data_IF_812693064544
#
_entry.id   IF_812693064544
#
_cell.length_a   1.000
_cell.length_b   1.000
_cell.length_c   1.000
_cell.angle_alpha   90.00
_cell.angle_beta   90.00
_cell.angle_gamma   90.00
#
_symmetry.space_group_name_H-M   'P 1'
#
loop_
_entity.id
_entity.type
_entity.pdbx_description
1 polymer ?
#
# COMPACT_ATOMS: atom_id res chain seq x y z
N UNK A 1 6.32 -2.07 11.54
CA UNK A 1 4.89 -2.87 11.86
C UNK A 1 4.77 -3.95 10.35
N UNK A 2 3.28 -4.44 10.27
CA UNK A 2 3.26 -5.20 9.72
C UNK A 2 3.56 -4.69 7.74
N UNK A 3 3.23 -3.34 7.70
CA UNK A 3 3.77 -2.97 6.41
C UNK A 3 4.72 -3.38 5.81
N UNK A 4 6.58 -2.63 6.37
CA UNK A 4 7.46 -3.27 6.53
C UNK A 4 7.33 -4.97 6.14
N UNK A 5 7.07 -5.80 7.17
CA UNK A 5 7.54 -6.94 6.74
C UNK A 5 6.84 -7.71 5.60
N UNK A 6 5.38 -6.98 5.14
CA UNK A 6 4.99 -7.28 3.61
C UNK A 6 5.85 -7.38 2.83
N UNK A 7 6.40 -5.57 3.09
CA UNK A 7 6.92 -5.45 1.56
C UNK A 7 8.55 -5.35 1.33
N UNK A 8 9.38 -5.93 2.45
CA UNK A 8 10.51 -6.72 2.42
C UNK A 8 10.03 -8.34 1.72
N UNK A 9 9.25 -8.85 2.36
CA UNK A 9 8.79 -10.10 2.02
C UNK A 9 8.47 -10.82 1.01
N UNK A 10 7.39 -9.59 -0.01
CA UNK A 10 7.06 -9.44 -1.01
C UNK A 10 8.37 -9.46 -1.97
N UNK A 11 9.15 -8.82 -1.53
CA UNK A 11 10.36 -7.84 -2.56
C UNK A 11 11.41 -9.46 -2.24
N UNK A 12 11.56 -9.63 -1.30
CA UNK A 12 12.74 -11.09 -1.67
C UNK A 12 11.97 -12.23 -2.55
N UNK A 13 10.61 -12.19 -1.99
CA UNK A 13 9.65 -13.41 -3.23
C UNK A 13 9.58 -12.97 -4.73
N UNK A 14 10.32 -11.91 -5.21
CA UNK A 14 10.38 -11.66 -6.67
C UNK A 14 11.67 -12.11 -7.06
N UNK A 15 12.48 -11.71 -5.97
CA UNK A 15 14.25 -11.71 -6.02
C UNK A 15 14.36 -13.38 -6.39
N UNK A 16 13.73 -13.84 -5.01
CA UNK A 16 14.24 -15.77 -4.58
C UNK A 16 14.28 -16.22 -6.39
N UNK A 17 12.79 -16.50 -7.05
CA UNK A 17 12.00 -16.46 -8.61
C UNK A 17 13.39 -16.79 -9.28
N UNK A 18 14.70 -15.82 -9.29
CA UNK A 18 15.42 -15.48 -9.71
C UNK A 18 17.35 -15.88 -9.23
N UNK A 19 16.81 -17.02 -8.20
CA UNK A 19 17.88 -17.70 -8.05
C UNK A 19 18.75 -16.94 -6.83
N UNK A 20 18.01 -15.68 -5.85
CA UNK A 20 18.71 -15.48 -5.02
C UNK A 20 18.35 -15.91 -3.45
N UNK A 21 19.73 -15.69 -2.85
CA UNK A 21 19.06 -16.07 -1.62
C UNK A 21 18.79 -15.20 -0.34
N UNK A 22 18.44 -15.48 0.64
CA UNK A 22 17.68 -14.13 1.24
C UNK A 22 17.54 -15.02 3.01
N UNK A 23 17.86 -13.60 3.78
CA UNK A 23 17.77 -13.98 5.06
C UNK A 23 16.95 -12.64 5.89
N UNK A 24 16.01 -12.91 6.61
CA UNK A 24 15.51 -11.28 7.15
C UNK A 24 16.28 -11.13 8.51
N UNK A 25 16.77 -10.17 8.59
CA UNK A 25 16.65 -9.47 9.95
C UNK A 25 16.03 -9.03 10.35
N UNK A 26 15.56 -9.08 11.95
CA UNK A 26 14.88 -7.42 12.52
C UNK A 26 15.42 -7.92 13.98
N UNK A 27 15.42 -6.69 15.02
CA UNK A 27 14.99 -6.96 16.73
C UNK A 27 13.98 -7.24 17.28
N UNK A 28 12.64 -7.74 16.79
CA UNK A 28 11.71 -8.18 17.15
C UNK A 28 10.38 -8.35 16.08
N UNK A 29 10.13 -9.63 15.93
CA UNK A 29 9.41 -9.88 14.79
C UNK A 29 8.18 -11.00 15.08
N UNK A 30 6.90 -10.44 15.61
CA UNK A 30 6.07 -11.35 15.61
C UNK A 30 6.30 -12.77 14.78
N UNK A 31 5.74 -13.81 15.65
CA UNK A 31 5.89 -15.80 15.96
C UNK A 31 5.06 -15.86 14.49
N UNK A 32 3.71 -15.06 14.43
CA UNK A 32 2.94 -15.56 13.28
C UNK A 32 3.82 -14.80 11.38
N UNK A 33 4.73 -14.19 11.68
CA UNK A 33 5.66 -13.64 10.78
C UNK A 33 6.70 -14.24 10.54
N UNK A 34 7.27 -15.09 11.54
CA UNK A 34 8.32 -16.02 11.38
C UNK A 34 8.06 -17.14 10.70
N UNK A 35 6.86 -17.71 11.19
CA UNK A 35 5.92 -18.85 10.17
C UNK A 35 5.52 -19.12 9.03
N UNK A 36 5.68 -17.67 8.39
CA UNK A 36 5.42 -17.15 7.57
C UNK A 36 6.93 -17.43 6.48
N UNK A 37 7.93 -16.79 6.97
CA UNK A 37 9.08 -16.97 6.50
C UNK A 37 9.56 -18.16 6.83
N UNK A 38 9.43 -19.15 7.30
CA UNK A 38 9.96 -20.71 7.21
C UNK A 38 8.96 -21.44 6.49
N UNK A 39 7.79 -21.03 6.20
CA UNK A 39 7.14 -21.84 5.40
C UNK A 39 7.33 -21.66 3.66
N UNK A 40 7.99 -20.06 3.70
CA UNK A 40 8.52 -19.85 2.35
C UNK A 40 9.76 -19.86 1.89
N UNK A 41 10.30 -20.69 3.09
CA UNK A 41 11.83 -21.13 3.16
C UNK A 41 13.00 -19.97 3.27
N UNK A 42 12.34 -18.89 3.66
CA UNK A 42 13.37 -17.86 4.07
C UNK A 42 13.87 -17.86 5.82
N UNK A 43 15.29 -17.86 6.22
CA UNK A 43 15.96 -17.97 7.45
C UNK A 43 15.66 -16.11 7.67
N UNK A 44 15.66 -16.11 9.26
CA UNK A 44 15.35 -15.21 10.31
C UNK A 44 16.18 -15.14 11.42
N UNK A 45 17.03 -13.92 11.20
CA UNK A 45 17.81 -13.66 11.97
C UNK A 45 17.36 -12.72 13.09
N UNK A 46 17.44 -12.94 14.41
CA UNK A 46 16.82 -11.66 15.17
C UNK A 46 18.34 -10.98 15.88
N UNK A 47 18.31 -9.78 15.21
CA UNK A 47 19.69 -8.90 16.65
C UNK A 47 18.61 -8.39 17.49
N UNK A 48 20.17 -7.95 18.64
CA UNK A 48 19.31 -7.15 19.65
C UNK A 48 19.16 -6.11 19.59
N UNK A 49 19.78 -4.91 18.88
CA UNK A 49 19.51 -4.20 18.17
C UNK A 49 20.07 -3.64 16.99
N UNK A 50 19.17 -2.63 16.11
CA UNK A 50 19.40 -2.48 14.72
C UNK A 50 20.19 -0.94 14.29
N UNK A 51 20.19 -0.66 15.43
CA UNK A 51 20.66 1.26 15.95
C UNK A 51 21.97 0.76 16.02
N UNK A 52 22.60 -0.18 16.31
CA UNK A 52 24.09 -0.32 16.38
C UNK A 52 24.75 -1.09 15.33
N UNK A 53 25.28 -0.48 14.47
CA UNK A 53 26.12 -0.99 13.08
C UNK A 53 26.91 -2.25 13.45
N UNK A 54 27.69 -2.24 14.21
CA UNK A 54 28.69 -3.12 14.56
C UNK A 54 28.09 -4.61 14.24
N UNK A 55 26.63 -4.94 14.85
CA UNK A 55 26.10 -6.38 14.69
C UNK A 55 25.39 -6.94 13.56
N UNK A 56 25.32 -5.26 12.30
CA UNK A 56 25.09 -5.62 11.35
C UNK A 56 26.16 -5.86 10.60
N UNK A 57 27.43 -4.90 10.65
CA UNK A 57 28.41 -5.32 9.81
C UNK A 57 29.32 -6.52 10.33
N UNK A 58 29.69 -7.14 11.29
CA UNK A 58 29.47 -8.53 11.39
C UNK A 58 28.99 -9.58 11.01
N UNK A 59 27.39 -9.11 10.80
CA UNK A 59 27.11 -10.07 9.97
C UNK A 59 27.09 -10.32 8.66
N UNK A 60 27.23 -8.92 8.00
CA UNK A 60 27.64 -9.06 6.37
C UNK A 60 28.69 -9.76 6.35
N UNK A 61 29.88 -9.36 7.01
CA UNK A 61 30.99 -9.84 6.82
C UNK A 61 30.98 -11.08 7.05
N UNK A 62 30.45 -11.63 8.15
CA UNK A 62 30.26 -13.50 8.22
C UNK A 62 29.51 -14.57 7.30
N UNK A 63 28.68 -13.67 7.11
CA UNK A 63 27.82 -14.34 5.64
C UNK A 63 28.12 -13.91 4.33
N UNK A 64 29.14 -12.91 3.88
CA UNK A 64 29.52 -12.12 2.63
C UNK A 64 28.07 -11.93 2.20
N UNK A 65 27.70 -10.97 2.72
CA UNK A 65 26.47 -10.18 1.87
C UNK A 65 27.02 -9.57 0.38
N UNK A 66 26.45 -9.44 -0.38
CA UNK A 66 26.51 -8.71 -1.23
C UNK A 66 25.44 -7.28 -1.30
N UNK A 67 24.65 -7.94 -1.21
CA UNK A 67 22.88 -7.00 -0.90
C UNK A 67 22.71 -6.55 0.62
N UNK A 68 22.70 -5.28 1.26
CA UNK A 68 21.44 -4.96 1.55
C UNK A 68 20.31 -4.22 1.29
N UNK A 69 19.45 -4.85 2.13
CA UNK A 69 18.19 -3.71 1.65
C UNK A 69 17.27 -3.66 3.36
N UNK A 70 17.56 -2.33 3.18
CA UNK A 70 16.90 -1.28 4.62
C UNK A 70 15.41 -1.47 4.54
N UNK A 71 14.47 -1.31 5.09
CA UNK A 71 13.06 -0.67 5.38
C UNK A 71 12.91 -0.46 7.17
N UNK A 72 14.17 -0.08 7.12
CA UNK A 72 14.26 0.29 9.07
C UNK A 72 14.49 1.90 9.15
N UNK A 73 13.37 3.23 9.29
CA UNK A 73 13.58 4.22 9.38
C UNK A 73 14.36 4.52 10.49
N UNK A 74 15.02 4.28 11.63
CA UNK A 74 15.62 4.75 12.60
C UNK A 74 17.31 4.32 12.57
N UNK A 75 17.54 3.91 10.87
CA UNK A 75 18.82 4.06 10.82
C UNK A 75 19.47 5.35 10.16
N UNK A 76 20.02 5.57 10.82
CA UNK A 76 21.03 6.98 11.24
C UNK A 76 21.75 7.43 9.71
N UNK A 77 22.11 8.45 9.20
CA UNK A 77 23.38 8.40 7.91
C UNK A 77 24.39 8.12 8.32
N UNK A 78 25.40 7.97 9.54
CA UNK A 78 26.40 7.39 10.11
C UNK A 78 26.36 5.89 9.56
N UNK A 79 25.34 5.16 10.19
CA UNK A 79 25.23 3.90 9.72
C UNK A 79 24.90 3.66 8.90
N UNK A 80 24.30 4.50 7.92
CA UNK A 80 24.15 4.10 6.03
C UNK A 80 25.08 4.36 4.95
N UNK A 81 26.40 5.19 5.89
CA UNK A 81 27.43 5.33 5.09
C UNK A 81 28.70 4.46 5.26
N UNK A 82 27.95 3.59 6.77
CA UNK A 82 29.21 2.46 6.91
C UNK A 82 29.17 0.99 6.23
N UNK A 83 27.50 0.90 6.35
CA UNK A 83 26.92 -0.38 5.48
C UNK A 83 27.49 -0.36 3.89
N UNK A 84 26.73 1.07 3.01
CA UNK A 84 27.24 1.20 2.06
C UNK A 84 28.76 0.98 1.70
N UNK A 85 29.91 1.09 2.52
CA UNK A 85 31.15 0.85 2.32
C UNK A 85 31.38 -0.66 2.19
N UNK A 86 30.47 -1.57 2.79
CA UNK A 86 31.26 -3.22 3.08
C UNK A 86 29.94 -3.94 1.95
N UNK A 87 29.01 -3.49 1.34
CA UNK A 87 28.11 -4.35 0.38
C UNK A 87 28.11 -3.50 -0.71
N UNK A 88 28.16 -4.65 -1.85
CA UNK A 88 27.79 -4.58 -3.25
C UNK A 88 26.82 -3.42 -4.05
N UNK A 89 25.81 -3.77 -2.96
CA UNK A 89 24.79 -3.08 -3.41
C UNK A 89 23.95 -2.71 -2.04
N UNK A 90 23.33 -1.36 -1.92
CA UNK A 90 22.96 -1.05 -0.56
C UNK A 90 21.55 -0.61 -1.21
N UNK A 91 20.25 -1.72 -0.76
CA UNK A 91 19.22 -0.37 -1.17
C UNK A 91 18.08 0.18 0.04
N UNK A 92 17.77 1.06 -0.08
CA UNK A 92 17.18 2.19 1.20
C UNK A 92 15.57 2.03 0.89
N UNK A 93 14.61 1.69 1.44
CA UNK A 93 13.09 1.68 1.47
C UNK A 93 12.81 2.47 2.12
N UNK A 94 12.37 3.77 2.32
CA UNK A 94 12.15 5.03 2.93
C UNK A 94 11.03 5.70 2.23
N UNK A 95 9.78 6.07 3.51
CA UNK A 95 8.34 6.61 2.87
C UNK A 95 8.49 8.50 3.54
N UNK A 96 9.94 8.31 4.03
CA UNK A 96 9.86 10.24 4.70
C UNK A 96 10.45 10.93 3.14
N UNK A 97 10.19 11.49 3.01
CA UNK A 97 10.64 13.09 1.81
C UNK A 97 11.97 13.59 1.92
N UNK A 98 11.78 13.98 3.11
CA UNK A 98 13.28 14.93 3.56
C UNK A 98 14.47 14.52 4.49
N UNK A 99 14.85 13.06 4.02
CA UNK A 99 15.85 12.34 4.38
C UNK A 99 16.70 11.98 3.47
N UNK A 100 18.05 12.15 3.76
CA UNK A 100 19.22 12.04 3.33
C UNK A 100 19.97 10.50 3.42
N UNK A 101 19.73 9.35 2.29
CA UNK A 101 20.61 8.60 1.91
C UNK A 101 21.37 8.17 1.69
N UNK A 102 22.39 7.58 1.77
CA UNK A 102 23.98 7.04 1.82
C UNK A 102 23.52 5.34 0.90
N UNK A 103 23.19 5.45 -0.14
CA UNK A 103 22.68 3.95 -0.72
C UNK A 103 23.12 4.64 -2.05
N UNK A 104 23.10 2.96 -2.93
CA UNK A 104 23.23 2.63 -4.27
C UNK A 104 21.20 2.70 -4.40
N UNK A 105 20.30 2.29 -4.50
CA UNK A 105 19.33 2.56 -4.98
C UNK A 105 18.00 3.02 -3.57
N UNK A 106 17.57 4.36 -4.08
CA UNK A 106 16.38 4.82 -3.08
C UNK A 106 15.18 4.30 -3.54
N UNK A 107 14.58 3.43 -2.84
CA UNK A 107 13.14 3.25 -3.00
C UNK A 107 12.06 3.91 -2.36
N UNK A 108 11.38 4.61 -2.92
CA UNK A 108 9.94 5.34 -2.36
C UNK A 108 8.63 5.16 -3.38
N UNK A 109 7.56 4.32 -3.07
CA UNK A 109 6.46 3.79 -3.76
C UNK A 109 5.62 4.44 -3.50
N UNK A 110 5.38 5.61 -2.29
CA UNK A 110 4.31 6.69 -2.62
C UNK A 110 4.34 7.61 -3.83
N UNK A 111 2.87 7.90 -3.38
CA UNK A 111 2.47 9.01 -4.75
C UNK A 111 3.22 10.10 -4.04
N UNK A 112 3.85 10.78 -5.11
CA UNK A 112 4.90 12.31 -4.87
C UNK A 112 4.41 13.28 -5.79
N UNK A 113 4.10 14.39 -5.33
CA UNK A 113 3.94 16.10 -6.46
C UNK A 113 5.88 15.94 -6.76
N UNK A 114 5.74 16.46 -8.09
CA UNK A 114 7.56 16.46 -8.76
C UNK A 114 7.91 18.03 -7.82
N UNK A 115 7.50 18.41 -7.09
CA UNK A 115 8.29 19.15 -5.65
C UNK A 115 8.68 18.18 -5.02
N UNK A 116 8.44 17.12 -4.37
CA UNK A 116 8.69 16.05 -3.67
C UNK A 116 10.10 15.09 -4.16
N UNK A 117 9.46 15.01 -5.50
CA UNK A 117 10.57 14.37 -6.40
C UNK A 117 11.48 15.00 -6.33
N UNK A 118 11.83 16.19 -6.70
CA UNK A 118 12.86 17.07 -7.20
C UNK A 118 13.76 17.34 -5.26
N UNK A 119 13.52 17.21 -4.44
CA UNK A 119 13.51 17.40 -3.38
C UNK A 119 14.12 16.03 -2.99
N UNK A 120 13.73 14.97 -3.10
CA UNK A 120 14.20 14.04 -2.95
C UNK A 120 15.82 13.85 -4.05
N UNK A 121 15.80 14.22 -4.87
CA UNK A 121 16.73 14.09 -5.82
C UNK A 121 17.96 14.63 -5.60
N UNK A 122 17.47 16.16 -4.56
CA UNK A 122 18.69 17.19 -4.13
C UNK A 122 19.20 16.36 -3.04
N UNK A 123 18.01 15.50 -2.24
CA UNK A 123 19.00 15.09 -0.86
C UNK A 123 19.75 13.41 -1.35
N UNK A 124 19.36 13.28 -2.59
CA UNK A 124 20.22 11.78 -2.53
C UNK A 124 20.58 11.53 -4.15
N UNK A 125 21.84 12.58 -4.18
CA UNK A 125 22.53 12.85 -5.87
C UNK A 125 23.05 11.73 -6.31
N UNK A 126 23.53 10.94 -5.36
CA UNK A 126 24.30 9.66 -6.20
C UNK A 126 23.93 8.53 -6.07
N UNK A 127 21.83 8.59 -5.67
CA UNK A 127 21.63 7.30 -5.66
C UNK A 127 20.78 7.30 -7.00
N UNK A 128 20.16 6.01 -7.08
CA UNK A 128 19.29 5.69 -8.03
C UNK A 128 18.35 5.53 -7.38
N UNK A 129 16.66 6.74 -7.76
CA UNK A 129 16.03 6.94 -7.34
C UNK A 129 14.76 6.45 -7.82
N UNK A 130 14.16 4.89 -7.23
CA UNK A 130 13.01 4.63 -7.88
C UNK A 130 11.72 5.27 -6.98
N UNK A 131 11.26 6.40 -7.80
CA UNK A 131 10.08 7.02 -7.18
C UNK A 131 8.88 6.74 -7.70
N UNK A 132 7.59 6.88 -6.79
CA UNK A 132 6.10 6.97 -7.00
C UNK A 132 5.96 5.34 -6.91
N UNK A 133 4.48 5.38 -7.58
CA UNK A 133 3.46 3.99 -7.67
C UNK A 133 4.28 3.11 -8.49
N UNK A 134 4.54 3.53 -9.30
CA UNK A 134 5.50 2.62 -10.42
C UNK A 134 6.28 1.43 -10.43
N UNK A 135 7.07 1.93 -8.97
CA UNK A 135 7.40 1.26 -8.17
C UNK A 135 7.22 0.73 -6.52
N UNK A 136 5.35 0.35 -6.58
CA UNK A 136 4.80 -0.10 -5.49
C UNK A 136 5.25 -1.93 -5.60
N UNK A 137 5.59 -2.42 -4.37
CA UNK A 137 6.37 -3.32 -4.10
C UNK A 137 4.88 -4.00 -3.32
N UNK A 138 4.59 -5.30 -4.28
CA UNK A 138 3.05 -6.12 -4.00
C UNK A 138 3.31 -7.14 -3.95
N UNK A 139 2.49 -7.77 -3.84
CA UNK A 139 2.60 -9.61 -3.71
C UNK A 139 3.05 -9.88 -5.26
N UNK A 140 3.61 -11.19 -5.67
CA UNK A 140 4.17 -11.60 -6.94
C UNK A 140 2.58 -12.07 -7.86
N UNK A 141 2.07 -12.39 -6.98
CA UNK A 141 0.53 -12.94 -7.36
C UNK A 141 -0.70 -11.93 -7.76
N UNK A 142 0.29 -10.04 -7.81
CA UNK A 142 -0.61 -9.15 -7.99
C UNK A 142 -0.32 -9.09 -9.34
N UNK A 143 0.95 -9.79 -10.39
CA UNK A 143 1.21 -9.84 -11.69
C UNK A 143 0.13 -10.44 -12.37
N UNK A 144 -0.22 -11.72 -11.79
CA UNK A 144 -1.33 -12.97 -12.37
C UNK A 144 -2.66 -12.19 -12.37
N UNK A 145 -3.35 -11.28 -11.57
CA UNK A 145 -4.46 -10.65 -11.54
C UNK A 145 -4.81 -9.35 -13.17
N UNK A 146 -5.12 -10.41 -14.27
CA UNK A 146 -5.31 -9.52 -15.19
C UNK A 146 -5.81 -8.32 -15.01
N UNK A 147 -5.81 -7.43 -15.70
CA UNK A 147 -6.15 -5.98 -15.41
C UNK A 147 -7.40 -6.34 -16.36
N UNK A 148 -8.95 -6.28 -15.66
CA UNK A 148 -10.57 -6.67 -16.54
C UNK A 148 -10.47 -5.33 -17.01
N UNK A 149 -10.37 -4.87 -18.03
CA UNK A 149 -10.74 -3.78 -18.81
C UNK A 149 -11.97 -3.20 -18.45
N UNK A 150 -12.37 -2.18 -18.13
CA UNK A 150 -13.79 -1.88 -17.27
C UNK A 150 -14.24 -0.81 -17.73
N UNK A 151 -14.88 -1.36 -18.80
CA UNK A 151 -15.88 -0.17 -19.86
C UNK A 151 -17.31 0.05 -19.47
N UNK A 152 -17.00 0.91 -17.95
CA UNK A 152 -18.32 0.79 -16.79
C UNK A 152 -19.16 2.16 -17.21
N UNK A 153 -20.27 1.91 -17.63
CA UNK A 153 -21.54 2.88 -18.08
C UNK A 153 -22.37 2.93 -16.37
N UNK A 154 -22.28 2.02 -15.81
CA UNK A 154 -22.95 1.76 -15.16
C UNK A 154 -21.81 0.97 -13.66
N UNK A 155 -22.35 1.78 -11.95
CA UNK A 155 -21.94 0.81 -10.86
C UNK A 155 -22.58 0.18 -10.27
N UNK A 156 -22.53 -1.07 -10.33
CA UNK A 156 -23.22 -2.49 -9.82
C UNK A 156 -22.54 -3.16 -7.87
N UNK A 157 -21.12 -2.82 -8.28
CA UNK A 157 -20.60 -3.10 -7.19
C UNK A 157 -19.51 -2.07 -6.46
N UNK A 158 -19.67 -1.55 -5.41
CA UNK A 158 -19.19 -1.10 -4.79
C UNK A 158 -17.77 -1.97 -3.29
N UNK A 159 -16.69 -1.62 -3.57
CA UNK A 159 -15.60 -1.81 -2.70
C UNK A 159 -15.57 -1.11 -1.23
N UNK A 160 -15.26 -1.34 -0.15
CA UNK A 160 -15.10 -0.28 1.05
C UNK A 160 -14.13 -1.28 1.99
N UNK A 161 -13.23 0.08 2.11
CA UNK A 161 -12.18 -0.05 3.31
C UNK A 161 -11.24 0.87 3.65
N UNK A 162 -11.53 1.20 5.26
CA UNK A 162 -11.00 2.16 5.96
C UNK A 162 -9.56 2.07 7.14
N UNK A 163 -9.28 0.63 6.41
CA UNK A 163 -7.92 -0.13 7.39
C UNK A 163 -8.16 -0.83 7.99
N UNK A 164 -7.15 -1.70 8.84
CA UNK A 164 -6.94 -2.64 9.66
C UNK A 164 -7.53 -2.46 11.32
N UNK A 165 -8.03 -1.49 11.60
CA UNK A 165 -8.21 -1.12 13.03
C UNK A 165 -9.40 -0.09 12.89
N UNK A 166 -9.48 1.26 12.19
CA UNK A 166 -10.45 1.67 11.49
C UNK A 166 -11.21 2.64 13.01
N UNK A 167 -9.78 3.02 13.32
CA UNK A 167 -10.56 4.07 14.96
C UNK A 167 -11.71 4.79 14.91
N UNK A 168 -11.80 5.60 13.82
CA UNK A 168 -12.97 6.65 13.90
C UNK A 168 -14.06 6.08 13.05
N UNK A 169 -14.01 4.73 13.12
CA UNK A 169 -15.34 4.06 12.49
C UNK A 169 -15.95 4.49 11.19
N UNK A 170 -14.93 4.77 10.61
CA UNK A 170 -15.91 5.21 9.18
C UNK A 170 -16.59 4.24 8.52
N UNK A 171 -16.31 3.03 8.82
CA UNK A 171 -17.10 1.59 8.17
C UNK A 171 -18.25 1.94 8.53
N UNK A 172 -18.73 1.93 9.98
CA UNK A 172 -20.06 1.88 10.21
C UNK A 172 -20.66 3.24 9.55
N UNK A 173 -20.42 4.55 9.50
CA UNK A 173 -20.53 6.23 8.93
C UNK A 173 -20.48 5.90 7.49
N UNK A 174 -20.30 4.99 6.51
CA UNK A 174 -20.33 4.18 5.38
C UNK A 174 -21.49 3.66 5.40
N UNK A 175 -21.89 2.61 6.25
CA UNK A 175 -22.68 1.48 6.21
C UNK A 175 -24.05 2.45 6.37
N UNK A 176 -23.92 3.13 7.28
CA UNK A 176 -25.46 4.42 7.82
C UNK A 176 -25.82 4.97 6.34
N UNK A 177 -24.86 4.96 5.32
CA UNK A 177 -24.97 5.87 4.43
C UNK A 177 -25.65 5.31 2.76
N UNK A 178 -25.18 4.29 2.84
CA UNK A 178 -25.71 3.44 1.57
C UNK A 178 -27.59 2.13 2.10
N UNK A 179 -27.69 2.84 3.02
CA UNK A 179 -29.02 1.75 3.84
C UNK A 179 -29.96 2.24 2.74
N UNK A 180 -30.25 2.99 1.63
CA UNK A 180 -31.56 3.41 0.72
C UNK A 180 -31.02 2.73 -0.82
N UNK A 181 -30.22 2.07 -0.86
CA UNK A 181 -29.57 1.49 -1.90
C UNK A 181 -29.79 0.13 -2.68
N UNK A 182 -30.98 -0.58 -3.40
CA UNK A 182 -30.80 -1.94 -3.60
C UNK A 182 -30.76 -2.67 -4.35
N UNK A 183 -30.47 -1.62 -5.59
CA UNK A 183 -29.72 -2.03 -6.76
C UNK A 183 -28.09 -2.07 -7.31
N UNK A 184 -27.63 -1.72 -6.20
CA UNK A 184 -25.83 -1.81 -5.67
C UNK A 184 -25.11 -2.73 -4.67
N UNK A 185 -24.39 -3.71 -4.93
CA UNK A 185 -23.86 -4.85 -4.01
C UNK A 185 -22.71 -3.78 -3.53
N UNK A 186 -22.71 -3.74 -2.38
CA UNK A 186 -21.56 -2.81 -1.20
C UNK A 186 -20.63 -4.52 -0.75
N UNK A 187 -19.78 -4.35 -1.10
CA UNK A 187 -18.64 -5.35 -0.78
C UNK A 187 -17.56 -4.58 0.42
N UNK A 188 -17.78 -4.79 1.81
CA UNK A 188 -17.16 -4.34 2.84
C UNK A 188 -16.04 -4.94 3.70
N UNK A 189 -14.76 -5.13 3.38
CA UNK A 189 -13.68 -5.42 3.87
C UNK A 189 -13.56 -4.89 5.74
N UNK A 190 -13.77 -5.57 6.81
CA UNK A 190 -13.36 -5.22 8.22
C UNK A 190 -11.90 -6.00 8.24
N UNK A 191 -10.97 -4.84 8.68
CA UNK A 191 -9.86 -5.46 9.36
C UNK A 191 -9.77 -6.39 10.78
N UNK A 192 -8.80 -7.03 10.89
CA UNK A 192 -8.67 -7.75 12.17
C UNK A 192 -8.73 -6.70 13.30
N UNK A 193 -8.46 -5.75 13.37
CA UNK A 193 -8.25 -4.63 14.45
C UNK A 193 -9.18 -3.99 14.79
N UNK A 194 -10.14 -3.90 14.05
CA UNK A 194 -11.66 -2.85 14.09
C UNK A 194 -12.32 -3.76 15.29
N UNK A 195 -12.46 -3.02 16.18
CA UNK A 195 -12.76 -3.30 17.36
C UNK A 195 -15.01 -3.64 17.65
N UNK A 196 -15.16 -2.37 16.21
CA UNK A 196 -17.05 -2.45 16.00
C UNK A 196 -17.04 -3.83 15.41
N UNK A 197 -16.25 -4.74 15.12
CA UNK A 197 -17.05 -5.68 14.10
C UNK A 197 -17.76 -6.10 14.18
N UNK A 198 -17.99 -7.42 15.23
CA UNK A 198 -19.65 -7.42 15.78
C UNK A 198 -20.41 -6.80 15.72
N UNK A 199 -20.24 -5.02 16.37
CA UNK A 199 -21.93 -4.14 15.99
C UNK A 199 -22.11 -4.38 14.69
N UNK A 200 -21.16 -3.82 13.89
CA UNK A 200 -21.39 -3.70 12.26
C UNK A 200 -21.97 -4.85 12.00
N UNK A 201 -21.61 -6.38 12.28
CA UNK A 201 -22.25 -7.53 11.43
C UNK A 201 -23.82 -7.54 12.26
N UNK A 202 -23.84 -6.90 13.21
CA UNK A 202 -25.10 -7.43 14.25
C UNK A 202 -26.15 -6.53 12.95
N UNK A 203 -25.83 -5.34 12.98
CA UNK A 203 -26.05 -4.17 12.08
C UNK A 203 -26.65 -4.38 10.73
N UNK A 204 -25.44 -5.33 10.12
CA UNK A 204 -25.95 -5.97 8.80
C UNK A 204 -26.84 -6.78 8.72
N UNK A 205 -27.02 -7.64 9.36
CA UNK A 205 -27.97 -8.31 9.43
C UNK A 205 -29.19 -8.47 8.65
N UNK A 206 -29.85 -9.01 7.80
CA UNK A 206 -30.86 -9.37 6.51
C UNK A 206 -30.35 -8.05 5.60
N UNK A 207 -29.37 -7.51 5.77
CA UNK A 207 -29.28 -6.55 4.07
C UNK A 207 -28.59 -6.88 3.25
N UNK A 208 -29.75 -7.36 2.16
CA UNK A 208 -29.22 -8.16 1.21
C UNK A 208 -28.38 -7.86 0.00
N UNK A 209 -28.57 -6.38 0.39
CA UNK A 209 -26.93 -5.40 -0.53
C UNK A 209 -25.59 -5.29 -0.32
N UNK A 210 -25.83 -6.03 1.05
CA UNK A 210 -24.35 -5.44 1.75
C UNK A 210 -23.86 -6.99 2.63
N UNK A 211 -22.41 -7.19 1.99
CA UNK A 211 -21.23 -8.16 2.05
C UNK A 211 -20.58 -7.86 3.11
N UNK A 212 -20.23 -8.45 3.85
CA UNK A 212 -19.05 -8.24 4.65
C UNK A 212 -18.28 -9.49 4.92
N UNK A 213 -16.96 -8.84 4.71
CA UNK A 213 -15.45 -9.32 4.64
C UNK A 213 -14.89 -9.49 5.55
N UNK A 214 -14.21 -10.20 6.61
CA UNK A 214 -13.60 -10.12 7.57
C UNK A 214 -12.08 -10.68 7.39
N UNK A 215 -10.87 -9.69 7.80
CA UNK A 215 -9.56 -10.66 8.10
C UNK A 215 -8.56 -10.68 6.66
N UNK A 216 -9.50 -10.74 5.76
CA UNK A 216 -8.96 -11.55 4.41
C UNK A 216 -7.41 -11.34 3.88
N UNK A 217 -6.69 -12.36 3.43
CA UNK A 217 -5.43 -12.07 2.95
C UNK A 217 -5.17 -11.25 1.62
N UNK A 218 -4.40 -10.86 1.75
CA UNK A 218 -4.04 -10.03 0.83
C UNK A 218 -4.54 -10.18 -0.65
N UNK A 219 -3.86 -11.26 -1.26
CA UNK A 219 -4.68 -11.65 -2.06
C UNK A 219 -6.07 -12.06 -2.41
N UNK A 220 -6.76 -12.77 -1.42
CA UNK A 220 -8.32 -12.43 -1.66
C UNK A 220 -8.64 -10.79 -1.60
N UNK A 221 -8.18 -10.29 -0.48
CA UNK A 221 -8.40 -8.72 -0.83
C UNK A 221 -8.24 -7.98 -2.18
N UNK A 222 -7.52 -8.38 -2.86
CA UNK A 222 -6.80 -7.50 -4.45
C UNK A 222 -7.98 -7.98 -4.75
N UNK A 223 -8.58 -9.67 -4.73
CA UNK A 223 -9.29 -10.25 -6.20
C UNK A 223 -10.87 -9.65 -5.52
N UNK A 224 -11.18 -9.32 -4.65
CA UNK A 224 -12.22 -8.77 -3.47
C UNK A 224 -12.83 -7.22 -4.57
N UNK A 225 -11.19 -6.64 -4.44
CA UNK A 225 -10.98 -4.77 -5.75
C UNK A 225 -11.05 -4.95 -6.69
N UNK A 226 -10.63 -6.28 -7.09
CA UNK A 226 -10.77 -6.92 -8.81
C UNK A 226 -11.82 -6.52 -9.00
N UNK A 227 -13.04 -7.21 -8.25
CA UNK A 227 -14.41 -7.31 -8.80
C UNK A 227 -15.63 -6.54 -8.91
N UNK A 228 -15.25 -5.30 -8.44
CA UNK A 228 -15.88 -3.85 -7.71
C UNK A 228 -15.49 -3.01 -9.85
N UNK A 229 -16.71 -1.78 -9.06
CA UNK A 229 -16.90 -1.14 -10.22
C UNK A 229 -16.19 0.26 -9.35
N UNK A 230 -16.26 0.36 -7.97
CA UNK A 230 -16.09 1.61 -7.61
C UNK A 230 -15.31 0.87 -6.24
N UNK A 231 -14.47 2.27 -5.68
CA UNK A 231 -14.08 2.11 -3.99
C UNK A 231 -14.64 3.32 -3.49
N UNK A 232 -14.43 2.93 -2.39
CA UNK A 232 -15.12 3.78 -1.14
C UNK A 232 -14.20 3.36 0.14
N UNK A 233 -13.25 4.81 0.82
CA UNK A 233 -12.36 4.02 1.82
C UNK A 233 -10.93 5.33 2.29
N UNK A 234 -10.38 4.81 3.05
CA UNK A 234 -8.99 5.54 3.70
C UNK A 234 -8.20 5.67 2.43
N UNK A 235 -7.43 6.61 2.59
CA UNK A 235 -5.40 6.74 1.95
C UNK A 235 -5.01 5.57 2.53
N UNK A 236 -3.37 5.49 2.13
CA UNK A 236 -2.69 4.24 2.44
C UNK A 236 -2.04 3.63 1.89
N UNK A 237 -1.63 2.47 2.06
CA UNK A 237 -1.34 1.14 1.15
C UNK A 237 -2.69 0.98 0.62
N UNK A 238 -3.39 0.48 0.62
CA UNK A 238 -4.72 0.03 0.42
C UNK A 238 -5.32 1.17 -0.90
N UNK A 239 -5.12 2.70 -0.48
CA UNK A 239 -5.15 3.24 -1.75
C UNK A 239 -4.70 2.59 -3.15
N UNK A 240 -2.93 2.39 -2.49
CA UNK A 240 -2.27 2.03 -4.00
C UNK A 240 -2.69 0.68 -4.63
N UNK A 241 -3.02 0.01 -3.64
CA UNK A 241 -3.47 -1.28 -4.27
C UNK A 241 -4.65 -1.36 -5.25
N UNK A 242 -5.67 -0.48 -4.79
CA UNK A 242 -6.66 0.00 -5.36
C UNK A 242 -6.31 0.88 -7.16
N UNK A 243 -5.59 1.86 -6.52
CA UNK A 243 -5.50 2.49 -8.00
C UNK A 243 -4.73 1.49 -9.01
N UNK A 244 -3.40 0.92 -7.91
CA UNK A 244 -2.68 -0.20 -8.90
C UNK A 244 -3.85 -1.36 -9.57
N UNK A 245 -5.12 -1.09 -9.42
CA UNK A 245 -6.22 -2.71 -10.31
C UNK A 245 -6.58 -1.48 -11.17
N UNK A 246 -6.72 -0.68 -11.31
CA UNK A 246 -7.39 0.59 -12.06
C UNK A 246 -8.84 0.77 -11.27
N UNK A 247 -9.03 0.74 -9.86
CA UNK A 247 -10.71 0.88 -9.15
C UNK A 247 -10.33 2.46 -8.84
N UNK A 248 -11.73 3.20 -9.23
CA UNK A 248 -11.84 4.19 -8.83
C UNK A 248 -12.19 4.65 -7.70
N UNK A 249 -11.38 5.27 -6.97
CA UNK A 249 -11.35 5.42 -5.88
C UNK A 249 -12.17 7.00 -5.53
N UNK A 250 -13.38 7.09 -4.35
CA UNK A 250 -13.33 7.93 -3.59
C UNK A 250 -12.76 8.08 -2.19
N UNK A 251 -12.37 8.89 -1.63
CA UNK A 251 -11.18 8.56 -0.65
C UNK A 251 -11.78 9.58 0.20
N UNK A 252 -11.31 9.39 2.24
CA UNK A 252 -11.08 9.92 2.50
C UNK A 252 -9.52 10.06 3.39
N UNK A 253 -9.28 11.04 4.27
CA UNK A 253 -8.42 11.08 5.23
C UNK A 253 -8.66 10.93 6.21
N UNK A 254 -8.20 9.29 6.77
CA UNK A 254 -8.33 9.61 8.04
C UNK A 254 -7.10 9.63 9.06
N UNK A 255 -5.83 9.92 8.00
CA UNK A 255 -4.74 10.36 9.18
C UNK A 255 -3.75 11.54 8.52
N UNK A 256 -3.23 12.06 9.12
CA UNK A 256 -2.44 13.57 8.87
C UNK A 256 -1.70 12.85 7.71
N UNK A 257 -0.70 12.10 8.35
CA UNK A 257 0.38 12.16 6.89
C UNK A 257 -0.39 11.02 5.93
N UNK A 258 -1.52 11.11 5.58
CA UNK A 258 -1.95 10.64 4.51
C UNK A 258 -2.39 11.82 3.42
N UNK A 259 -2.46 12.99 4.35
CA UNK A 259 -3.23 14.39 3.19
C UNK A 259 -2.24 14.64 2.48
N UNK A 260 -1.06 15.27 2.54
CA UNK A 260 -0.17 15.72 1.24
C UNK A 260 -0.57 14.33 -0.40
N UNK A 261 -0.47 13.49 0.43
CA UNK A 261 -0.81 12.53 -0.95
C UNK A 261 -1.95 12.69 -1.45
N UNK A 262 -3.14 12.39 -0.66
CA UNK A 262 -4.36 13.00 -1.22
C UNK A 262 -4.70 14.33 -1.76
N UNK A 263 -4.43 15.23 -1.62
CA UNK A 263 -4.16 16.30 -2.15
C UNK A 263 -3.21 16.48 -3.48
N UNK A 264 -2.30 15.86 -3.70
CA UNK A 264 -1.73 15.60 -4.90
C UNK A 264 -2.80 14.87 -5.62
N UNK A 265 -3.31 13.44 -5.19
CA UNK A 265 -4.20 12.98 -6.04
C UNK A 265 -5.33 12.99 -6.62
N UNK A 266 -5.67 14.33 -5.58
CA UNK A 266 -7.09 15.03 -5.77
C UNK A 266 -6.95 16.13 -7.47
N UNK A 267 -5.53 17.20 -7.27
CA UNK A 267 -5.37 17.70 -7.76
C UNK A 267 -4.82 17.34 -9.06
N UNK A 268 -4.06 15.90 -9.34
CA UNK A 268 -4.16 15.01 -10.75
C UNK A 268 -5.73 14.92 -11.12
N UNK A 269 -6.71 14.53 -10.60
CA UNK A 269 -7.99 14.22 -10.76
C UNK A 269 -7.75 12.24 -10.76
N UNK A 270 -6.69 12.09 -10.21
CA UNK A 270 -6.82 10.23 -10.25
C UNK A 270 -7.88 9.56 -8.88
N UNK A 271 -8.07 10.57 -8.12
CA UNK A 271 -8.78 9.86 -6.82
C UNK A 271 -10.07 11.26 -6.57
N UNK A 272 -11.27 10.59 -6.07
CA UNK A 272 -12.16 11.45 -5.74
C UNK A 272 -12.09 11.85 -4.40
N UNK A 273 -11.55 12.93 -3.44
CA UNK A 273 -10.75 12.99 -2.42
C UNK A 273 -12.05 14.12 -1.62
N UNK A 274 -12.98 13.18 -1.01
CA UNK A 274 -13.82 13.87 -0.09
C UNK A 274 -13.29 14.78 1.18
N UNK A 275 -12.29 14.46 1.90
CA UNK A 275 -11.94 15.53 2.85
C UNK A 275 -11.52 14.92 4.23
N UNK A 276 -11.10 15.46 4.98
CA UNK A 276 -10.78 14.81 6.28
C UNK A 276 -12.14 14.19 7.27
N UNK A 277 -11.79 12.61 7.77
CA UNK A 277 -13.15 12.02 7.95
C UNK A 277 -13.74 12.71 9.12
N UNK A 278 -13.36 13.31 9.77
CA UNK A 278 -14.12 14.07 10.98
C UNK A 278 -14.91 15.11 10.46
N UNK A 279 -15.01 15.76 9.38
CA UNK A 279 -15.43 16.56 8.47
C UNK A 279 -16.56 16.20 7.33
N UNK A 280 -16.71 14.75 7.35
CA UNK A 280 -17.15 14.25 6.55
C UNK A 280 -18.59 13.61 6.97
N UNK A 281 -19.73 14.18 7.01
CA UNK A 281 -20.92 13.36 7.67
C UNK A 281 -21.77 12.56 6.54
N UNK A 282 -22.62 11.31 6.91
CA UNK A 282 -23.47 10.39 6.70
C UNK A 282 -24.16 10.98 5.31
N UNK A 283 -24.47 12.28 5.53
CA UNK A 283 -25.30 13.12 4.07
C UNK A 283 -24.10 13.23 2.91
N UNK A 284 -23.15 13.58 3.20
CA UNK A 284 -21.67 14.18 2.39
C UNK A 284 -21.98 12.89 1.85
N UNK A 285 -21.33 11.57 2.39
CA UNK A 285 -21.21 10.23 1.72
C UNK A 285 -22.23 10.09 1.00
N UNK A 286 -23.82 9.88 1.55
CA UNK A 286 -24.42 9.73 0.53
C UNK A 286 -24.84 10.34 -0.85
N UNK A 287 -24.56 11.41 -0.67
CA UNK A 287 -24.69 12.21 -2.11
C UNK A 287 -23.30 12.11 -2.63
N UNK A 288 -22.46 12.33 -2.33
CA UNK A 288 -21.55 11.93 -2.79
C UNK A 288 -21.78 10.47 -4.03
N UNK A 289 -21.79 9.57 -3.53
CA UNK A 289 -22.06 8.14 -3.94
C UNK A 289 -23.39 8.07 -4.79
N UNK A 290 -24.20 8.97 -4.75
CA UNK A 290 -25.34 9.44 -5.37
C UNK A 290 -24.51 9.99 -6.76
N UNK A 291 -24.11 11.00 -6.54
CA UNK A 291 -23.69 11.66 -7.70
C UNK A 291 -22.77 10.87 -8.79
N UNK A 292 -22.09 9.75 -8.25
CA UNK A 292 -20.99 9.14 -8.99
C UNK A 292 -22.13 7.54 -9.92
N UNK A 293 -23.28 7.35 -9.07
CA UNK A 293 -23.89 6.72 -9.72
C UNK A 293 -24.94 7.43 -10.74
N UNK A 294 -25.18 8.23 -10.66
CA UNK A 294 -26.31 9.06 -11.21
C UNK A 294 -25.39 9.87 -12.65
N UNK A 295 -24.35 9.90 -12.34
CA UNK A 295 -23.45 10.69 -13.46
C UNK A 295 -22.49 9.56 -13.83
N UNK A 296 -22.74 9.12 -14.99
CA UNK A 296 -21.89 8.22 -15.92
C UNK A 296 -20.33 8.99 -16.22
N UNK A 297 -20.28 10.20 -16.58
CA UNK A 297 -19.23 11.14 -17.01
C UNK A 297 -18.50 11.34 -15.60
N UNK A 298 -18.58 11.09 -14.56
CA UNK A 298 -17.46 11.38 -13.59
C UNK A 298 -16.88 9.91 -13.09
N UNK A 299 -17.28 8.80 -12.97
CA UNK A 299 -17.01 7.84 -13.30
C UNK A 299 -15.87 7.57 -14.43
N UNK A 300 -16.30 7.75 -15.55
CA UNK A 300 -15.42 7.46 -16.74
C UNK A 300 -14.38 8.52 -16.73
N UNK A 301 -14.41 9.63 -16.02
CA UNK A 301 -13.26 10.26 -16.02
C UNK A 301 -12.50 9.91 -14.95
N UNK A 302 -12.95 9.20 -13.82
CA UNK A 302 -12.23 9.03 -12.76
C UNK A 302 -11.25 7.82 -13.24
N UNK A 303 -11.69 6.78 -14.22
CA UNK A 303 -11.28 5.99 -14.57
C UNK A 303 -10.36 6.26 -15.35
N UNK A 304 -10.49 7.14 -16.61
CA UNK A 304 -9.65 7.57 -17.38
C UNK A 304 -8.10 8.31 -16.95
N UNK A 305 -8.28 8.85 -15.88
CA UNK A 305 -7.52 9.36 -15.16
C UNK A 305 -6.34 8.26 -13.92
N UNK A 306 -7.36 7.23 -13.31
CA UNK A 306 -6.37 6.21 -12.92
C UNK A 306 -5.93 5.37 -13.91
N UNK A 307 -6.28 5.15 -14.97
CA UNK A 307 -5.47 4.06 -15.84
C UNK A 307 -4.29 5.10 -16.48
N UNK A 308 -4.48 6.56 -17.17
CA UNK A 308 -2.88 7.10 -17.40
C UNK A 308 -1.87 6.85 -15.99
N UNK A 309 -2.42 6.65 -15.60
CA UNK A 309 -1.68 6.90 -14.35
C UNK A 309 -0.48 5.56 -14.11
N UNK A 310 -1.59 4.60 -14.02
CA UNK A 310 -1.53 2.97 -13.94
C UNK A 310 -1.34 2.00 -14.57
N UNK A 311 0.05 1.69 -15.48
CA UNK A 311 0.16 0.76 -16.23
C UNK A 311 -0.14 -0.92 -15.71
N UNK A 312 -0.11 -1.18 -14.48
CA UNK A 312 -0.67 -2.33 -13.87
C UNK A 312 1.16 -3.38 -13.92
N UNK A 313 2.19 -2.35 -14.50
CA UNK A 313 3.22 -3.35 -15.06
C UNK A 313 4.38 -2.67 -13.87
N UNK A 314 4.95 -3.90 -13.16
CA UNK A 314 5.78 -3.80 -12.10
C UNK A 314 7.40 -3.59 -12.60
N UNK A 315 7.49 -2.42 -12.36
CA UNK A 315 8.72 -1.64 -13.14
C UNK A 315 10.12 -2.15 -12.07
N UNK A 316 9.91 -3.27 -11.55
CA UNK A 316 11.56 -4.23 -11.22
C UNK A 316 12.08 -4.60 -11.83
N UNK A 317 12.07 -4.19 -13.25
CA UNK A 317 13.19 -4.64 -14.00
C UNK A 317 14.35 -4.23 -13.86
N UNK A 318 15.11 -3.29 -13.12
CA UNK A 318 15.94 -2.41 -12.81
C UNK A 318 16.59 -3.29 -12.05
N UNK A 319 15.76 -3.52 -10.29
CA UNK A 319 16.72 -4.36 -9.41
C UNK A 319 16.80 -5.60 -10.13
N UNK A 320 16.70 -6.11 -11.00
CA UNK A 320 16.59 -7.42 -11.98
C UNK A 320 17.51 -7.18 -12.46
N UNK A 321 17.90 -5.86 -13.13
CA UNK A 321 19.74 -5.70 -13.85
C UNK A 321 20.71 -5.48 -13.17
N UNK A 322 20.86 -5.00 -11.91
CA UNK A 322 21.34 -4.42 -10.91
C UNK A 322 21.96 -5.08 -9.49
N UNK A 323 20.71 -6.21 -9.83
CA UNK A 323 20.79 -7.62 -8.78
C UNK A 323 21.65 -8.78 -9.06
#
# INVERSE_FOLDING_TARGET
GGGHFWRCFNLAKILKKRGRSFFFISNKLKKNFINILNKEGFNYIKLKSLKKTSSIKSLIETTQLDTFISDYYDLDEKNKKEINKIVNCFIVIDDHLNKKHFCDVYINNNFMTDVSKNRIKKLNPNSTLLLGIKYFINTYKFSRLKKKEKNKNEIKKVFAFFGSSDPSNETFKFIKSIQDYNNIKFQILIGKLNKNYQKIKNYCRGKKNISLFYNLTNYKTLKLMQNNDLSFGSGGINLTERLFLGLPSIVLCTAENQKSALIALKNKKIIHFLGDSKNVSVSLIKNCLQSFIKNKKLIQLLLKKTHQYYTGKNNFIFLQKNL
#
